data_IF_855236848416
#
_entry.id   IF_855236848416
#
_cell.length_a   1.000
_cell.length_b   1.000
_cell.length_c   1.000
_cell.angle_alpha   90.00
_cell.angle_beta   90.00
_cell.angle_gamma   90.00
#
_symmetry.space_group_name_H-M   'P 1'
#
loop_
_entity.id
_entity.type
_entity.pdbx_description
1 polymer ?
#
# COMPACT_ATOMS: atom_id res chain seq x y z
N UNK A 1 -39.29 -1.77 14.36
CA UNK A 1 -39.16 -1.27 13.14
C UNK A 1 -37.54 -0.90 12.94
N UNK A 2 -37.51 -0.09 14.27
CA UNK A 2 -36.08 0.71 14.29
C UNK A 2 -35.08 -0.47 14.44
N UNK A 3 -34.80 -1.76 14.94
CA UNK A 3 -33.66 -2.70 15.39
C UNK A 3 -33.30 -2.84 13.56
N UNK A 4 -35.04 -2.92 12.57
CA UNK A 4 -34.45 -3.70 11.26
C UNK A 4 -34.05 -2.76 10.62
N UNK A 5 -34.57 -1.27 10.56
CA UNK A 5 -34.09 -0.62 9.73
C UNK A 5 -32.29 0.16 10.00
N UNK A 6 -31.89 -0.12 11.73
CA UNK A 6 -30.44 -0.25 11.61
C UNK A 6 -29.81 -1.65 11.10
N UNK A 7 -30.33 -2.41 11.52
CA UNK A 7 -29.59 -3.95 10.73
C UNK A 7 -29.56 -3.86 9.12
N UNK A 8 -30.11 -3.18 8.60
CA UNK A 8 -30.74 -2.99 7.17
C UNK A 8 -29.60 -1.85 6.49
N UNK A 9 -29.21 -0.51 7.57
CA UNK A 9 -28.01 0.16 6.91
C UNK A 9 -26.45 -0.08 7.82
N UNK A 10 -26.45 -1.05 8.59
CA UNK A 10 -25.53 -2.15 8.80
C UNK A 10 -25.26 -2.69 7.65
N UNK A 11 -25.81 -3.77 7.62
CA UNK A 11 -25.58 -4.37 6.00
C UNK A 11 -25.75 -3.73 4.87
N UNK A 12 -26.18 -2.39 4.32
CA UNK A 12 -25.85 -2.10 3.04
C UNK A 12 -24.31 -1.72 3.58
N UNK A 13 -24.16 -0.59 4.53
CA UNK A 13 -22.82 -0.20 5.01
C UNK A 13 -21.61 -1.38 4.40
N UNK A 14 -22.02 -2.31 5.33
CA UNK A 14 -21.10 -3.73 5.38
C UNK A 14 -21.11 -4.08 3.41
N UNK A 15 -21.93 -4.22 3.04
CA UNK A 15 -21.83 -4.34 1.51
C UNK A 15 -21.05 -3.37 0.62
N UNK A 16 -21.24 -2.12 1.05
CA UNK A 16 -20.39 -1.33 0.64
C UNK A 16 -18.56 -1.59 0.68
N UNK A 17 -18.55 -1.42 2.39
CA UNK A 17 -17.29 -2.01 2.31
C UNK A 17 -16.73 -3.06 1.99
N UNK A 18 -17.22 -4.23 1.85
CA UNK A 18 -16.84 -5.97 1.40
C UNK A 18 -16.61 -5.03 -0.42
N UNK A 19 -17.40 -4.48 -1.11
CA UNK A 19 -16.83 -4.20 -2.60
C UNK A 19 -15.70 -3.00 -2.73
N UNK A 20 -15.45 -2.32 -2.12
CA UNK A 20 -14.32 -1.47 -1.71
C UNK A 20 -12.80 -2.20 -2.37
N UNK A 21 -12.56 -1.52 -3.21
CA UNK A 21 -11.43 -1.83 -4.13
C UNK A 21 -10.21 -2.35 -2.39
N UNK A 22 -10.18 -1.20 -1.53
CA UNK A 22 -9.14 -1.21 -0.46
C UNK A 22 -9.40 -2.88 0.14
N UNK A 23 -10.48 -3.29 0.35
CA UNK A 23 -11.25 -4.61 1.29
C UNK A 23 -10.81 -5.73 0.18
N UNK A 24 -10.93 -5.72 -0.97
CA UNK A 24 -10.91 -6.41 -2.53
C UNK A 24 -9.09 -6.83 -2.32
N UNK A 25 -8.14 -6.18 -1.95
CA UNK A 25 -6.94 -5.92 -1.76
C UNK A 25 -6.26 -6.97 -0.81
N UNK A 26 -6.83 -6.44 0.11
CA UNK A 26 -6.58 -6.93 1.53
C UNK A 26 -7.07 -7.87 1.74
N UNK A 27 -8.30 -9.12 1.18
CA UNK A 27 -8.66 -10.21 1.31
C UNK A 27 -7.60 -11.23 -0.02
N UNK A 28 -7.26 -10.73 -0.90
CA UNK A 28 -6.48 -11.34 -1.85
C UNK A 28 -5.10 -11.26 -1.07
N UNK A 29 -4.41 -10.17 -0.55
CA UNK A 29 -3.05 -10.44 0.60
C UNK A 29 -3.02 -11.32 1.24
N UNK A 30 -4.47 -11.49 2.10
CA UNK A 30 -4.79 -12.42 2.97
C UNK A 30 -4.90 -13.92 2.90
N UNK A 31 -5.15 -14.30 1.35
CA UNK A 31 -5.26 -15.35 0.97
C UNK A 31 -4.00 -15.58 0.36
N UNK A 32 -3.18 -14.79 -0.73
CA UNK A 32 -2.13 -15.12 -0.26
C UNK A 32 -1.21 -15.63 0.55
N UNK A 33 -1.30 -14.76 1.73
CA UNK A 33 -0.27 -15.02 3.21
C UNK A 33 -0.96 -16.71 3.82
N UNK A 34 -1.93 -17.15 3.68
CA UNK A 34 -3.00 -17.92 4.03
C UNK A 34 -1.75 -19.04 3.05
N UNK A 35 -1.64 -18.73 1.81
CA UNK A 35 -1.10 -19.86 1.51
C UNK A 35 0.48 -20.34 1.55
N UNK A 36 1.24 -19.02 1.75
CA UNK A 36 2.59 -18.97 2.36
C UNK A 36 2.78 -19.62 3.69
N UNK A 37 1.97 -19.44 4.51
CA UNK A 37 2.02 -20.07 6.08
C UNK A 37 2.01 -21.72 5.78
N UNK A 38 1.72 -22.26 4.54
CA UNK A 38 2.03 -23.80 4.13
C UNK A 38 3.68 -24.35 3.78
N UNK A 39 4.31 -23.48 3.52
CA UNK A 39 6.02 -23.73 3.11
C UNK A 39 5.91 -24.08 4.50
N UNK A 40 7.59 -24.98 4.57
CA UNK A 40 8.24 -25.14 5.74
C UNK A 40 8.81 -24.41 6.19
N UNK A 41 8.09 -24.08 7.59
CA UNK A 41 8.65 -22.69 8.55
C UNK A 41 9.95 -22.63 9.06
N UNK A 42 10.79 -23.89 9.45
CA UNK A 42 11.92 -23.72 9.66
C UNK A 42 13.40 -23.48 8.28
N UNK A 43 12.81 -23.40 6.79
CA UNK A 43 13.28 -23.24 5.88
C UNK A 43 13.33 -21.62 4.65
N UNK A 44 11.67 -21.26 5.31
CA UNK A 44 11.06 -20.60 4.74
C UNK A 44 10.33 -19.11 5.82
N UNK A 45 10.76 -17.85 5.62
CA UNK A 45 10.47 -16.92 6.73
C UNK A 45 9.81 -15.78 6.12
N UNK A 46 8.48 -15.66 6.64
CA UNK A 46 7.84 -14.53 5.14
C UNK A 46 7.63 -13.29 6.51
N UNK A 47 8.27 -12.58 5.78
CA UNK A 47 7.35 -10.73 6.26
C UNK A 47 6.13 -10.67 5.15
N UNK A 48 5.33 -9.99 6.01
CA UNK A 48 3.72 -9.37 5.13
C UNK A 48 3.33 -7.88 5.57
N UNK A 49 2.95 -7.16 4.51
CA UNK A 49 2.38 -6.33 4.54
C UNK A 49 3.43 -4.64 4.68
N UNK A 50 5.14 -5.21 4.49
CA UNK A 50 5.92 -4.64 5.38
C UNK A 50 6.34 -2.85 4.13
N UNK A 51 6.20 -1.89 5.18
CA UNK A 51 6.12 -0.95 4.55
C UNK A 51 8.09 -0.60 4.54
N UNK A 52 8.28 -0.10 3.57
CA UNK A 52 9.85 0.75 3.78
C UNK A 52 9.95 1.95 3.01
N UNK A 53 11.08 2.92 3.20
CA UNK A 53 11.52 3.29 2.45
C UNK A 53 12.08 3.30 0.90
N UNK A 54 11.53 4.07 -0.01
CA UNK A 54 11.82 3.81 -1.18
C UNK A 54 13.23 4.47 -1.74
N UNK A 55 13.85 4.22 -2.87
CA UNK A 55 15.03 5.10 -3.33
C UNK A 55 14.59 6.49 -4.01
N UNK A 56 13.39 6.95 -3.74
CA UNK A 56 12.83 8.19 -4.17
C UNK A 56 12.21 9.37 -3.60
N UNK A 57 12.92 8.69 -2.00
CA UNK A 57 12.36 9.75 -1.14
C UNK A 57 10.79 9.39 -0.25
N UNK A 58 10.15 8.61 -0.46
CA UNK A 58 8.70 8.50 0.04
C UNK A 58 8.79 6.66 0.68
N UNK A 59 7.83 5.97 0.99
CA UNK A 59 7.61 4.70 1.17
C UNK A 59 7.14 3.95 0.10
N UNK A 60 7.34 2.55 0.40
CA UNK A 60 6.86 1.68 -0.68
C UNK A 60 6.28 0.48 0.64
N UNK A 61 4.71 0.03 -0.01
CA UNK A 61 4.50 -1.55 0.45
C UNK A 61 4.57 -2.46 -0.07
N UNK A 62 5.17 -3.47 0.60
CA UNK A 62 5.68 -5.24 0.26
C UNK A 62 4.78 -5.62 0.73
N UNK A 63 3.70 -6.72 -0.65
CA UNK A 63 2.63 -7.38 -0.09
C UNK A 63 3.53 -9.11 1.09
N UNK A 64 4.19 -9.64 0.52
CA UNK A 64 5.25 -10.57 0.97
C UNK A 64 6.61 -10.38 0.28
N UNK A 65 6.95 -10.89 1.67
CA UNK A 65 8.79 -11.60 1.30
C UNK A 65 8.72 -12.75 1.85
N UNK A 66 9.72 -13.88 1.41
CA UNK A 66 10.09 -15.20 1.56
C UNK A 66 11.35 -14.70 1.49
N UNK A 67 12.11 -15.36 2.58
CA UNK A 67 13.41 -15.00 2.81
C UNK A 67 13.56 -16.59 3.29
N UNK A 68 14.86 -17.16 2.61
CA UNK A 68 14.73 -18.90 3.03
C UNK A 68 16.22 -18.66 2.11
N UNK A 69 17.32 -19.65 2.86
CA UNK A 69 18.81 -19.74 2.10
C UNK A 69 19.08 -20.00 0.30
N UNK A 70 17.69 -20.14 -0.05
CA UNK A 70 17.47 -20.22 -1.73
C UNK A 70 16.81 -18.59 -2.32
N UNK A 71 17.10 -17.70 -1.79
CA UNK A 71 16.71 -16.63 -1.98
C UNK A 71 15.68 -15.62 -1.18
N UNK A 72 16.03 -14.36 -1.78
CA UNK A 72 14.57 -13.55 -1.36
C UNK A 72 13.41 -13.02 -2.55
N UNK A 73 12.32 -14.00 -1.86
CA UNK A 73 10.98 -13.92 -2.71
C UNK A 73 10.04 -12.72 -2.58
N UNK A 74 9.89 -11.44 -3.47
CA UNK A 74 9.33 -10.15 -3.30
C UNK A 74 8.04 -11.04 -4.12
N UNK A 75 6.82 -10.53 -3.55
CA UNK A 75 5.57 -11.46 -4.26
C UNK A 75 4.64 -9.99 -4.17
N UNK A 76 4.38 -9.74 -5.21
CA UNK A 76 3.38 -8.50 -5.87
C UNK A 76 2.17 -9.39 -5.79
N UNK A 77 0.90 -8.88 -5.13
CA UNK A 77 -0.62 -10.18 -5.13
C UNK A 77 -1.55 -8.96 -5.61
N UNK A 78 -2.60 -9.57 -6.70
CA UNK A 78 -2.85 -9.10 -8.02
C UNK A 78 -4.51 -9.47 -7.49
N UNK A 79 -5.38 -8.87 -6.47
CA UNK A 79 -6.87 -9.59 -6.96
C UNK A 79 -8.01 -9.22 -7.61
N UNK A 80 -7.28 -9.06 -8.82
CA UNK A 80 -8.22 -8.71 -10.39
C UNK A 80 -9.24 -9.82 -10.52
N UNK A 81 -10.16 -9.54 -11.54
CA UNK A 81 -11.38 -9.84 -12.23
C UNK A 81 -11.13 -9.73 -13.94
N UNK A 82 -11.83 -10.82 -14.19
CA UNK A 82 -11.60 -10.56 -16.49
C UNK A 82 -10.34 -10.49 -16.66
N UNK A 83 -10.23 -10.28 -17.78
CA UNK A 83 -9.12 -10.48 -18.81
C UNK A 83 -8.34 -9.41 -18.17
N UNK A 84 -6.67 -10.12 -17.90
CA UNK A 84 -5.48 -9.24 -17.64
C UNK A 84 -4.53 -9.30 -19.04
N UNK A 85 -4.31 -8.04 -19.96
CA UNK A 85 -3.89 -8.13 -21.07
C UNK A 85 -2.49 -7.25 -20.95
N UNK A 86 -1.52 -7.70 -21.25
CA UNK A 86 -0.09 -7.00 -20.90
C UNK A 86 0.94 -7.47 -21.91
N UNK A 87 1.93 -7.04 -21.67
CA UNK A 87 3.54 -7.14 -22.25
C UNK A 87 4.43 -6.77 -21.31
N UNK A 88 5.21 -7.69 -20.96
CA UNK A 88 6.79 -7.60 -20.35
C UNK A 88 7.19 -5.65 -19.78
N UNK A 89 7.24 -5.77 -21.13
CA UNK A 89 8.05 -4.12 -21.28
C UNK A 89 7.29 -2.78 -20.87
N UNK A 90 6.03 -2.98 -21.45
CA UNK A 90 5.16 -1.78 -21.22
C UNK A 90 4.63 -1.31 -19.51
N UNK A 91 4.66 0.32 -19.75
CA UNK A 91 4.76 0.63 -18.78
C UNK A 91 3.03 0.15 -17.63
N UNK A 92 2.49 -0.12 -18.56
CA UNK A 92 0.65 -0.21 -18.51
C UNK A 92 0.37 -1.54 -19.08
N UNK A 93 -0.24 -2.18 -18.42
CA UNK A 93 -0.98 -3.42 -18.46
C UNK A 93 -2.67 -2.83 -18.87
N UNK A 94 -3.72 -3.62 -19.21
CA UNK A 94 -5.21 -3.52 -19.32
C UNK A 94 -6.15 -4.47 -18.72
N UNK A 95 -6.82 -3.95 -17.47
CA UNK A 95 -8.23 -4.86 -17.08
C UNK A 95 -9.06 -4.60 -18.00
N UNK A 96 -9.80 -6.22 -18.23
CA UNK A 96 -10.93 -5.43 -19.08
C UNK A 96 -11.85 -6.36 -18.65
N UNK A 97 -13.11 -5.88 -17.73
CA UNK A 97 -14.09 -6.45 -17.31
C UNK A 97 -15.42 -5.81 -18.31
N UNK A 98 -15.94 -7.32 -18.88
CA UNK A 98 -17.06 -7.12 -20.08
C UNK A 98 -16.80 -6.09 -21.16
N UNK A 99 -17.31 -4.79 -21.45
CA UNK A 99 -17.07 -3.75 -22.23
C UNK A 99 -16.25 -2.66 -21.62
N UNK A 100 -15.23 -3.12 -20.35
CA UNK A 100 -14.52 -1.92 -19.63
C UNK A 100 -13.80 -2.11 -19.42
N UNK A 101 -12.31 -0.88 -20.01
CA UNK A 101 -11.08 -1.44 -19.90
C UNK A 101 -10.12 -0.41 -18.98
N UNK A 102 -9.72 -0.97 -18.29
CA UNK A 102 -9.45 0.04 -17.06
C UNK A 102 -7.68 -0.09 -17.08
N UNK A 103 -6.91 1.08 -16.96
CA UNK A 103 -5.41 1.18 -17.00
C UNK A 103 -4.68 0.28 -15.81
N UNK A 104 -4.21 -0.51 -15.71
CA UNK A 104 -3.44 -1.43 -14.49
C UNK A 104 -2.07 -1.17 -14.46
N UNK A 105 -1.30 -0.46 -13.59
CA UNK A 105 -0.07 -0.49 -13.61
C UNK A 105 0.96 -1.64 -13.36
N UNK A 106 2.19 -1.86 -14.88
CA UNK A 106 2.44 -3.13 -14.67
C UNK A 106 3.08 -3.53 -13.71
N UNK A 107 2.84 -4.83 -12.99
CA UNK A 107 2.61 -5.86 -11.64
C UNK A 107 4.49 -5.56 -11.43
N UNK A 108 5.22 -6.42 -12.71
CA UNK A 108 6.28 -6.31 -12.89
C UNK A 108 7.56 -5.20 -12.27
N UNK A 109 7.07 -4.59 -12.93
CA UNK A 109 7.98 -2.76 -13.19
C UNK A 109 7.63 -2.60 -11.12
N UNK A 110 6.46 -2.81 -11.08
CA UNK A 110 5.80 -2.14 -9.70
C UNK A 110 7.04 -2.93 -8.63
N UNK A 111 6.82 -3.90 -8.66
CA UNK A 111 7.59 -5.25 -8.08
C UNK A 111 8.94 -5.47 -7.64
N UNK A 112 9.82 -4.95 -9.38
CA UNK A 112 11.20 -4.05 -9.42
C UNK A 112 11.48 -2.98 -8.42
N UNK A 113 10.82 -2.15 -8.03
CA UNK A 113 10.55 -1.32 -7.36
C UNK A 113 10.92 -1.35 -5.58
N UNK A 114 10.02 -2.74 -5.80
CA UNK A 114 10.23 -2.76 -4.20
C UNK A 114 11.12 -3.79 -3.90
N UNK A 115 11.60 -4.56 -4.97
CA UNK A 115 13.17 -5.29 -4.62
C UNK A 115 14.34 -4.17 -4.66
N UNK A 116 14.38 -2.97 -5.63
CA UNK A 116 15.48 -1.71 -5.98
C UNK A 116 15.32 -1.40 -4.49
N UNK A 117 13.89 -1.20 -3.59
CA UNK A 117 14.18 -0.42 -2.28
C UNK A 117 14.89 -1.77 -1.02
N UNK A 118 14.38 -2.81 -1.16
CA UNK A 118 15.24 -3.78 -0.50
C UNK A 118 16.69 -3.91 -0.19
N UNK A 119 17.06 -4.23 -1.50
CA UNK A 119 18.42 -4.24 -2.14
C UNK A 119 19.27 -2.52 -1.72
N UNK A 120 18.75 -1.77 -1.29
CA UNK A 120 18.86 -0.56 -1.19
C UNK A 120 19.28 -0.19 0.58
N UNK A 121 18.12 -1.48 0.96
CA UNK A 121 18.40 -1.21 2.64
C UNK A 121 19.58 -2.52 3.08
N UNK A 122 19.76 -3.15 2.21
CA UNK A 122 20.67 -4.24 2.73
C UNK A 122 21.72 -4.32 2.14
N UNK A 123 22.81 -3.07 2.13
CA UNK A 123 23.97 -2.92 1.49
C UNK A 123 24.88 -4.45 2.16
N UNK A 124 25.61 -4.92 0.71
CA UNK A 124 27.06 -6.43 1.33
C UNK A 124 26.01 -7.43 1.08
N UNK A 125 24.57 -7.61 0.79
CA UNK A 125 23.63 -8.67 0.17
C UNK A 125 23.09 -8.74 -1.35
N UNK A 126 24.44 -7.74 -2.51
CA UNK A 126 23.98 -7.66 -3.53
C UNK A 126 23.97 -8.68 -4.14
N UNK A 127 25.03 -9.58 -4.25
CA UNK A 127 25.08 -11.28 -4.97
C UNK A 127 23.64 -12.16 -4.60
N UNK A 128 22.80 -11.76 -3.30
CA UNK A 128 21.99 -12.57 -3.08
C UNK A 128 20.62 -12.33 -4.28
N UNK A 129 20.05 -13.77 -4.56
CA UNK A 129 18.96 -13.75 -5.73
C UNK A 129 17.41 -13.09 -5.06
N UNK A 130 17.31 -12.01 -5.12
CA UNK A 130 15.93 -11.17 -5.04
C UNK A 130 15.12 -11.77 -6.09
N UNK A 131 14.12 -12.72 -6.20
CA UNK A 131 13.18 -13.22 -6.67
C UNK A 131 11.80 -12.63 -7.00
N UNK A 132 11.59 -11.77 -8.26
CA UNK A 132 10.28 -11.20 -8.48
C UNK A 132 9.13 -12.31 -8.50
N UNK A 133 7.72 -12.06 -8.10
CA UNK A 133 7.01 -13.51 -8.18
C UNK A 133 5.54 -12.52 -8.40
N UNK A 134 5.00 -12.53 -9.53
CA UNK A 134 3.39 -11.59 -9.41
C UNK A 134 2.70 -13.06 -8.99
N UNK A 135 1.72 -12.64 -8.09
CA UNK A 135 0.92 -13.96 -7.98
C UNK A 135 -0.69 -12.83 -7.69
N UNK A 136 -1.38 -13.81 -9.09
CA UNK A 136 -2.97 -12.94 -9.15
C UNK A 136 -3.91 -13.71 -9.29
N UNK A 137 -4.63 -13.72 -8.22
CA UNK A 137 -6.47 -14.64 -8.23
C UNK A 137 -6.59 -15.28 -9.60
N UNK A 138 -7.38 -16.19 -8.83
CA UNK A 138 -7.57 -17.25 -10.16
C UNK A 138 -9.14 -16.74 -10.74
N UNK A 139 -9.56 -15.44 -10.36
CA UNK A 139 -10.77 -14.48 -10.92
C UNK A 139 -10.33 -13.96 -12.69
N UNK A 140 -8.72 -13.82 -12.39
CA UNK A 140 -8.25 -13.26 -13.41
C UNK A 140 -8.24 -14.47 -14.84
N UNK A 141 -8.29 -13.51 -15.52
CA UNK A 141 -7.80 -14.44 -17.43
C UNK A 141 -6.40 -13.39 -17.61
N UNK A 142 -5.53 -14.43 -17.33
CA UNK A 142 -4.28 -13.94 -17.83
C UNK A 142 -4.14 -14.19 -19.02
N UNK A 143 -3.92 -12.78 -19.90
CA UNK A 143 -3.31 -12.72 -21.48
C UNK A 143 -2.38 -12.10 -21.71
N UNK A 144 -1.26 -12.30 -20.95
CA UNK A 144 0.40 -11.44 -21.16
C UNK A 144 1.11 -11.92 -21.57
N UNK A 145 2.03 -11.56 -22.15
CA UNK A 145 3.18 -12.06 -22.72
C UNK A 145 4.70 -11.80 -22.25
N UNK A 146 5.38 -12.90 -21.31
CA UNK A 146 6.25 -12.35 -20.08
C UNK A 146 7.09 -13.50 -19.96
N UNK A 147 8.42 -13.34 -19.27
CA UNK A 147 9.45 -14.23 -19.15
C UNK A 147 9.54 -14.36 -18.10
N UNK A 148 8.72 -12.93 -16.69
CA UNK A 148 9.11 -13.49 -15.30
C UNK A 148 7.64 -14.32 -14.82
N UNK A 149 7.66 -14.34 -13.44
CA UNK A 149 6.90 -15.50 -12.89
C UNK A 149 5.56 -14.52 -12.50
N UNK A 150 4.97 -14.55 -13.55
CA UNK A 150 3.27 -14.04 -13.61
C UNK A 150 2.55 -15.33 -13.50
N UNK A 151 2.06 -15.49 -12.41
CA UNK A 151 1.60 -16.84 -11.89
C UNK A 151 0.10 -16.91 -11.11
N UNK A 152 -1.04 -17.58 -11.41
CA UNK A 152 -1.84 -17.58 -10.36
C UNK A 152 -1.58 -18.13 -9.43
N UNK A 153 -2.19 -17.55 -7.92
CA UNK A 153 -1.85 -17.75 -6.69
C UNK A 153 -1.86 -19.36 -6.32
N UNK A 154 -2.43 -20.36 -7.27
CA UNK A 154 -2.48 -21.74 -6.62
C UNK A 154 -1.35 -21.95 -6.99
N UNK A 155 -0.16 -21.54 -7.42
CA UNK A 155 0.98 -22.26 -8.10
C UNK A 155 2.25 -21.88 -7.02
N UNK A 156 1.79 -20.46 -6.52
CA UNK A 156 3.04 -19.57 -5.79
C UNK A 156 3.53 -20.47 -5.09
N UNK A 157 3.37 -21.60 -4.07
CA UNK A 157 4.41 -22.30 -3.13
C UNK A 157 4.97 -23.25 -4.39
N UNK A 158 4.57 -23.86 -5.18
CA UNK A 158 5.48 -24.74 -6.34
C UNK A 158 6.32 -23.93 -6.74
N UNK A 159 5.90 -22.27 -7.14
CA UNK A 159 6.65 -21.40 -7.73
C UNK A 159 8.14 -21.03 -6.90
N UNK A 160 7.64 -20.94 -6.00
CA UNK A 160 9.26 -20.84 -4.77
C UNK A 160 10.22 -22.27 -4.36
N UNK A 161 9.12 -22.72 -4.27
CA UNK A 161 10.08 -24.30 -4.01
C UNK A 161 10.81 -24.63 -5.68
N UNK A 162 10.57 -24.23 -6.60
CA UNK A 162 11.49 -24.63 -7.60
C UNK A 162 12.92 -24.18 -7.50
N UNK A 163 13.04 -23.23 -6.38
CA UNK A 163 14.73 -22.40 -6.36
C UNK A 163 14.87 -23.57 -5.29
N UNK A 164 15.74 -24.62 -5.03
CA UNK A 164 16.21 -25.24 -3.92
C UNK A 164 17.65 -25.21 -3.81
N UNK A 165 18.67 -24.53 -4.25
CA UNK A 165 20.20 -24.42 -4.47
C UNK A 165 20.13 -23.29 -3.68
N UNK A 166 21.19 -23.79 -2.05
CA UNK A 166 21.21 -22.96 -1.22
C UNK A 166 22.44 -21.78 -1.59
N UNK A 167 21.65 -20.70 -1.34
CA UNK A 167 22.56 -19.35 -1.82
C UNK A 167 22.86 -18.16 -0.92
N UNK A 168 22.47 -18.11 -0.07
CA UNK A 168 22.44 -17.52 1.45
C UNK A 168 23.00 -18.64 2.50
N UNK A 169 23.53 -17.72 3.64
CA UNK A 169 24.21 -18.86 4.73
C UNK A 169 22.97 -18.18 5.67
N UNK A 170 22.44 -19.09 6.26
CA UNK A 170 21.30 -19.35 7.40
C UNK A 170 22.19 -18.04 8.58
N UNK A 171 22.91 -17.52 8.49
CA UNK A 171 23.25 -16.32 9.35
C UNK A 171 22.90 -14.99 8.42
N UNK A 172 22.89 -14.92 7.24
CA UNK A 172 23.19 -14.12 6.56
C UNK A 172 20.88 -13.86 5.90
N UNK A 173 20.45 -15.28 6.32
CA UNK A 173 19.00 -14.86 6.39
C UNK A 173 18.12 -14.51 7.19
N UNK A 174 18.93 -14.43 8.80
CA UNK A 174 18.56 -13.75 9.86
C UNK A 174 18.83 -12.41 9.82
N UNK A 175 19.81 -11.49 9.42
CA UNK A 175 20.18 -10.52 9.28
C UNK A 175 19.58 -9.99 8.60
N UNK A 176 19.29 -10.58 6.85
CA UNK A 176 18.64 -9.74 6.40
C UNK A 176 16.89 -9.61 6.40
N UNK A 177 16.26 -10.54 7.82
CA UNK A 177 14.79 -10.39 8.29
C UNK A 177 15.10 -9.52 9.17
N UNK A 178 16.03 -9.72 10.18
CA UNK A 178 16.07 -8.13 10.76
C UNK A 178 16.31 -6.55 10.30
N UNK A 179 16.79 -6.37 9.11
CA UNK A 179 16.98 -5.32 8.51
C UNK A 179 15.62 -5.00 7.94
N UNK A 180 14.73 -5.74 6.92
CA UNK A 180 13.48 -5.74 6.97
C UNK A 180 12.68 -5.58 8.01
N UNK A 181 12.42 -6.30 8.86
CA UNK A 181 11.77 -5.91 10.14
C UNK A 181 11.97 -4.63 10.57
N UNK A 182 13.25 -4.45 11.50
CA UNK A 182 13.47 -3.01 11.85
C UNK A 182 13.14 -1.82 10.57
N UNK A 183 13.09 -1.85 9.20
CA UNK A 183 12.83 -0.14 8.25
C UNK A 183 11.06 -0.48 9.11
N UNK A 184 10.41 -1.72 8.38
CA UNK A 184 8.98 -1.11 8.67
C UNK A 184 8.66 -0.81 9.99
N UNK A 185 9.40 -1.14 11.19
CA UNK A 185 8.69 -0.34 12.55
C UNK A 185 9.36 0.88 12.50
N UNK A 186 10.40 1.22 11.50
CA UNK A 186 10.65 2.85 11.57
C UNK A 186 9.74 3.88 10.98
N UNK A 187 9.34 2.93 10.18
CA UNK A 187 8.14 3.88 8.85
C UNK A 187 7.18 3.85 9.75
N UNK A 188 6.48 2.78 10.44
CA UNK A 188 5.40 2.86 11.39
C UNK A 188 5.75 4.06 12.43
N UNK A 189 6.66 3.82 13.18
CA UNK A 189 6.89 5.03 14.07
C UNK A 189 6.78 6.95 13.57
N UNK A 190 7.46 6.99 12.23
CA UNK A 190 7.37 8.03 11.25
C UNK A 190 5.99 8.41 11.09
N UNK A 191 4.84 7.54 10.18
CA UNK A 191 4.19 7.99 10.29
C UNK A 191 3.19 8.32 11.09
N UNK A 192 3.61 7.45 11.99
CA UNK A 192 2.51 7.58 13.25
C UNK A 192 2.82 9.06 13.94
N UNK A 193 4.20 9.36 13.68
CA UNK A 193 4.51 10.82 14.28
C UNK A 193 3.67 11.73 13.23
N UNK A 194 4.34 11.69 12.12
CA UNK A 194 3.20 12.92 11.28
C UNK A 194 1.85 12.64 11.16
N UNK A 195 0.74 11.99 11.37
CA UNK A 195 -0.16 11.63 11.43
C UNK A 195 -0.43 12.56 12.83
N UNK A 196 0.06 12.44 13.68
CA UNK A 196 -0.36 12.86 15.22
C UNK A 196 0.43 14.51 15.27
N UNK A 197 1.45 14.98 14.19
CA UNK A 197 1.43 16.24 13.92
C UNK A 197 0.41 17.17 13.24
N UNK A 198 0.34 16.20 11.95
CA UNK A 198 -0.91 16.94 11.70
C UNK A 198 -2.36 17.13 12.03
N UNK A 199 -2.80 16.34 12.91
CA UNK A 199 -3.91 16.44 13.83
C UNK A 199 -3.63 17.41 14.87
N UNK A 200 -2.57 17.31 15.33
CA UNK A 200 -2.60 18.56 16.47
C UNK A 200 -2.40 20.09 15.59
N UNK A 201 -1.85 20.09 14.17
CA UNK A 201 -1.70 21.30 13.78
C UNK A 201 -3.03 21.76 13.51
N UNK A 202 -4.17 20.73 12.99
CA UNK A 202 -5.79 21.05 12.39
C UNK A 202 -6.83 21.36 13.76
N UNK A 203 -6.53 20.42 14.87
CA UNK A 203 -6.98 20.82 16.17
C UNK A 203 -6.53 22.20 16.77
N UNK A 204 -4.67 23.02 16.51
CA UNK A 204 -4.52 24.53 16.65
C UNK A 204 -5.04 24.86 15.44
N UNK A 205 -5.70 25.43 14.72
CA UNK A 205 -5.84 25.75 13.64
C UNK A 205 -7.50 26.02 13.92
N UNK A 206 -8.14 25.01 14.55
CA UNK A 206 -9.37 24.44 14.82
C UNK A 206 -9.69 25.55 16.33
N UNK A 207 -8.63 25.72 17.18
CA UNK A 207 -8.76 26.34 18.36
C UNK A 207 -8.76 28.03 18.45
N UNK A 208 -7.78 28.25 17.06
CA UNK A 208 -7.43 29.54 16.79
C UNK A 208 -8.56 30.40 16.27
N UNK A 209 -9.74 29.45 14.98
CA UNK A 209 -10.54 29.82 14.62
C UNK A 209 -11.63 30.28 15.42
N UNK A 210 -11.72 29.19 16.67
CA UNK A 210 -12.54 28.83 17.61
C UNK A 210 -12.72 30.36 18.66
N UNK A 211 -11.71 30.94 18.70
CA UNK A 211 -11.13 31.98 19.44
C UNK A 211 -10.94 33.55 18.78
N UNK A 212 -11.57 33.00 17.18
CA UNK A 212 -11.38 34.43 16.38
C UNK A 212 -9.93 34.99 16.06
N UNK A 213 -9.45 34.31 16.11
CA UNK A 213 -7.96 34.05 15.87
C UNK A 213 -7.21 33.60 14.62
N UNK A 214 -6.53 34.31 13.55
CA UNK A 214 -6.42 33.65 12.03
C UNK A 214 -5.07 32.91 12.37
N UNK A 215 -4.92 31.31 12.00
CA UNK A 215 -3.93 30.83 12.25
C UNK A 215 -2.94 30.93 11.03
N UNK A 216 -2.96 32.01 10.16
CA UNK A 216 -1.87 32.19 9.35
C UNK A 216 -1.04 33.47 9.50
N UNK A 217 -2.02 34.16 10.41
CA UNK A 217 -0.76 35.83 10.85
C UNK A 217 -1.32 35.96 12.23
N UNK A 218 -2.09 35.30 13.24
CA UNK A 218 -2.79 35.53 14.18
C UNK A 218 -3.49 36.96 14.52
N UNK A 219 -4.00 37.77 13.24
CA UNK A 219 -4.74 38.64 13.54
C UNK A 219 -5.84 38.18 13.69
N UNK A 220 -7.23 39.11 14.15
CA UNK A 220 -8.30 38.87 14.35
C UNK A 220 -9.07 38.02 13.09
N UNK A 221 -9.96 37.10 13.36
CA UNK A 221 -11.19 36.74 12.34
C UNK A 221 -12.16 37.66 12.81
N UNK A 222 -12.94 37.84 11.53
CA UNK A 222 -13.84 39.08 11.50
C UNK A 222 -14.95 38.32 10.47
N UNK A 223 -16.25 38.45 10.61
CA UNK A 223 -17.43 37.73 9.87
C UNK A 223 -17.85 38.41 8.73
N UNK A 224 -17.46 38.36 7.40
CA UNK A 224 -17.83 38.94 6.55
C UNK A 224 -18.95 38.29 5.27
N UNK A 225 -19.44 38.64 3.83
CA UNK A 225 -20.58 38.17 3.78
C UNK A 225 -20.49 38.28 1.67
N UNK A 226 -20.24 36.99 1.49
CA UNK A 226 -19.80 36.81 0.21
C UNK A 226 -21.06 36.01 -0.21
N UNK A 227 -20.68 35.47 -2.21
CA UNK A 227 -21.67 35.30 -2.60
C UNK A 227 -22.46 34.36 -2.13
N UNK A 228 -21.60 33.41 -1.60
CA UNK A 228 -22.21 31.96 -1.21
C UNK A 228 -22.75 32.17 0.52
N UNK A 229 -22.67 33.23 1.04
CA UNK A 229 -23.12 33.34 2.33
C UNK A 229 -22.17 34.01 3.16
N UNK A 230 -22.23 34.23 4.70
CA UNK A 230 -21.63 35.03 5.96
C UNK A 230 -20.35 33.02 6.02
N UNK A 231 -18.77 34.47 6.05
CA UNK A 231 -17.55 33.27 6.18
C UNK A 231 -16.93 34.22 7.39
N UNK A 232 -16.22 34.01 8.05
CA UNK A 232 -15.02 34.56 8.51
C UNK A 232 -13.73 34.36 7.93
N UNK A 233 -13.25 35.67 7.72
CA UNK A 233 -12.00 36.30 6.75
C UNK A 233 -11.17 37.06 7.77
N UNK A 234 -9.66 36.93 7.52
CA UNK A 234 -8.91 37.65 8.43
C UNK A 234 -8.98 39.15 8.14
N UNK A 235 -8.80 39.75 9.42
CA UNK A 235 -9.10 41.57 9.60
C UNK A 235 -7.67 41.83 8.86
N UNK A 236 -6.58 40.98 8.88
CA UNK A 236 -5.02 41.92 8.13
C UNK A 236 -5.28 41.88 6.46
N UNK A 237 -6.36 41.70 6.01
CA UNK A 237 -7.01 41.56 4.43
C UNK A 237 -6.39 42.88 3.84
N UNK A 238 -5.55 43.05 3.04
CA UNK A 238 -5.50 42.25 1.89
C UNK A 238 -4.24 41.64 2.04
N UNK A 239 -3.12 41.82 3.29
CA UNK A 239 -2.31 40.98 3.32
C UNK A 239 -2.00 39.77 4.09
N UNK A 240 -3.29 39.32 4.30
CA UNK A 240 -3.21 37.94 4.78
C UNK A 240 -5.13 37.83 4.32
N UNK A 241 -4.88 36.55 3.61
CA UNK A 241 -6.00 36.21 2.51
C UNK A 241 -7.02 34.69 3.71
N UNK A 242 -6.27 34.38 4.68
CA UNK A 242 -7.15 33.46 5.36
C UNK A 242 -8.24 33.48 5.21
N UNK A 243 -9.36 32.76 5.35
CA UNK A 243 -10.79 31.95 5.23
C UNK A 243 -10.66 31.08 5.45
N UNK A 244 -12.35 30.98 6.42
CA UNK A 244 -12.88 29.74 7.33
C UNK A 244 -13.84 30.29 6.95
N UNK A 245 -14.95 28.79 6.33
CA UNK A 245 -16.22 28.64 5.71
C UNK A 245 -16.61 28.25 6.81
N UNK A 246 -17.91 28.53 7.17
CA UNK A 246 -18.70 27.46 8.50
C UNK A 246 -19.04 26.20 7.42
N UNK A 247 -18.98 24.97 7.50
CA UNK A 247 -19.63 24.12 7.07
C UNK A 247 -21.06 23.58 7.05
#
# INVERSE_FOLDING_TARGET
MYTYLTLLGAMSILTIILKSPKFKGFLGEKFVSYRLNKLDNSKYFILNDITVPSVKGKTTQIDHIVISEYGVFVIETKNYNGWILGDERSEYWTQVIYKRKEKLYNPIRQNYGHIQALKALSPGFEQIPFISIISFSLKADLKVNVTSEVIYSKYLIKTIEKYNESVISQEDVQKLLQIFQQASLQDKKVKKEHVKAIQQEMADKSNMVAKDECPKCGGPLVERRGKYGPFKGCGNYPKCRFIHKHA
#
